data_IF_208667079221
#
_entry.id   IF_208667079221
#
_cell.length_a   1.000
_cell.length_b   1.000
_cell.length_c   1.000
_cell.angle_alpha   90.00
_cell.angle_beta   90.00
_cell.angle_gamma   90.00
#
_symmetry.space_group_name_H-M   'P 1'
#
loop_
_entity.id
_entity.type
_entity.pdbx_description
1 polymer ?
#
# COMPACT_ATOMS: atom_id res chain seq x y z
N UNK A 1 -38.18 3.16 37.68
CA UNK A 1 -37.97 4.76 37.22
C UNK A 1 -36.36 5.48 37.70
N UNK A 2 -36.21 4.93 39.11
CA UNK A 2 -34.96 5.36 39.49
C UNK A 2 -33.64 4.83 39.01
N UNK A 3 -33.98 3.78 38.94
CA UNK A 3 -32.77 3.00 37.89
C UNK A 3 -32.37 3.15 36.71
N UNK A 4 -33.12 3.80 35.42
CA UNK A 4 -32.50 4.90 34.65
C UNK A 4 -32.34 5.68 34.63
N UNK A 5 -32.88 6.36 35.92
CA UNK A 5 -32.35 8.06 35.76
C UNK A 5 -30.90 7.83 36.20
N UNK A 6 -30.21 6.88 37.15
CA UNK A 6 -28.67 6.69 37.44
C UNK A 6 -28.35 6.12 36.52
N UNK A 7 -28.50 4.96 35.64
CA UNK A 7 -27.54 4.74 34.28
C UNK A 7 -27.76 6.16 33.11
N UNK A 8 -28.41 6.99 32.97
CA UNK A 8 -28.48 8.41 32.28
C UNK A 8 -27.45 9.11 33.09
N UNK A 9 -27.88 8.77 34.07
CA UNK A 9 -26.16 9.85 35.06
C UNK A 9 -24.94 9.29 34.76
N UNK A 10 -24.90 8.14 34.81
CA UNK A 10 -23.62 7.58 34.75
C UNK A 10 -22.59 7.80 33.20
N UNK A 11 -23.46 7.65 32.41
CA UNK A 11 -23.19 7.74 30.80
C UNK A 11 -23.15 9.17 30.73
N UNK A 12 -23.80 10.11 31.54
CA UNK A 12 -23.53 11.51 30.97
C UNK A 12 -21.81 11.98 31.68
N UNK A 13 -21.53 11.54 32.80
CA UNK A 13 -20.79 11.40 33.72
C UNK A 13 -19.21 11.23 32.74
N UNK A 14 -19.38 9.49 32.49
CA UNK A 14 -18.72 8.86 31.30
C UNK A 14 -18.33 9.51 29.95
N UNK A 15 -19.35 10.31 29.76
CA UNK A 15 -18.96 11.04 28.49
C UNK A 15 -18.49 12.42 28.75
N UNK A 16 -18.66 12.82 29.83
CA UNK A 16 -17.71 14.25 30.76
C UNK A 16 -16.57 13.81 30.50
N UNK A 17 -16.12 12.73 31.01
CA UNK A 17 -14.46 12.30 31.36
C UNK A 17 -13.75 11.87 30.27
N UNK A 18 -14.61 11.12 29.30
CA UNK A 18 -14.28 11.26 27.54
C UNK A 18 -13.88 12.26 27.00
N UNK A 19 -14.42 13.16 27.10
CA UNK A 19 -14.44 14.52 26.50
C UNK A 19 -12.91 15.40 26.86
N UNK A 20 -13.04 15.64 28.45
CA UNK A 20 -11.92 15.96 28.81
C UNK A 20 -10.50 15.28 28.63
N UNK A 21 -10.80 14.14 28.86
CA UNK A 21 -9.29 13.35 28.16
C UNK A 21 -9.09 13.71 26.74
N UNK A 22 -10.07 13.41 25.85
CA UNK A 22 -10.05 13.65 24.51
C UNK A 22 -9.32 15.26 24.34
N UNK A 23 -9.76 16.27 24.78
CA UNK A 23 -9.08 17.41 24.75
C UNK A 23 -7.80 17.71 25.48
N UNK A 24 -7.47 16.60 26.47
CA UNK A 24 -6.33 16.42 26.88
C UNK A 24 -5.18 16.14 25.99
N UNK A 25 -5.45 14.80 25.09
CA UNK A 25 -4.75 14.31 23.89
C UNK A 25 -4.61 15.46 22.70
N UNK A 26 -5.40 16.16 22.46
CA UNK A 26 -5.76 17.07 21.53
C UNK A 26 -4.10 18.49 21.89
N UNK A 27 -4.41 18.76 23.22
CA UNK A 27 -3.49 19.43 23.51
C UNK A 27 -2.23 18.81 23.45
N UNK A 28 -2.14 17.64 23.81
CA UNK A 28 -0.72 16.87 23.83
C UNK A 28 -0.14 16.63 22.34
N UNK A 29 -1.03 16.36 21.30
CA UNK A 29 -1.04 16.66 19.79
C UNK A 29 -0.57 17.95 19.08
N UNK A 30 -0.99 18.52 19.91
CA UNK A 30 -0.97 19.99 19.22
C UNK A 30 0.64 20.47 19.43
N UNK A 31 0.84 20.25 21.00
CA UNK A 31 2.04 20.19 21.31
C UNK A 31 3.47 20.03 20.71
N UNK A 32 3.04 18.21 20.44
CA UNK A 32 4.37 17.71 20.32
C UNK A 32 4.47 17.52 18.58
N UNK A 33 3.73 17.65 18.18
CA UNK A 33 3.89 17.64 16.57
C UNK A 33 4.94 18.85 15.96
N UNK A 34 4.64 20.01 16.56
CA UNK A 34 5.95 21.24 16.14
C UNK A 34 7.23 20.34 15.91
N UNK A 35 7.51 20.02 17.76
CA UNK A 35 8.92 19.18 17.98
C UNK A 35 9.20 18.30 16.82
N UNK A 36 8.45 17.26 16.72
CA UNK A 36 8.69 16.20 16.20
C UNK A 36 9.05 16.50 14.50
N UNK A 37 8.39 17.41 13.82
CA UNK A 37 8.70 18.08 12.97
C UNK A 37 10.11 18.71 12.75
N UNK A 38 10.47 19.52 14.07
CA UNK A 38 11.61 20.18 13.83
C UNK A 38 12.81 19.17 13.79
N UNK A 39 12.73 17.87 14.90
CA UNK A 39 13.49 17.20 14.87
C UNK A 39 13.90 16.49 13.83
N UNK A 40 12.75 15.63 12.68
CA UNK A 40 12.93 14.99 11.54
C UNK A 40 13.29 16.41 10.03
N UNK A 41 13.29 17.74 10.29
CA UNK A 41 14.17 18.92 9.88
C UNK A 41 15.64 18.62 10.13
N UNK A 42 15.94 18.74 11.45
CA UNK A 42 17.36 18.35 11.83
C UNK A 42 18.35 17.30 11.77
N UNK A 43 16.90 15.77 11.71
CA UNK A 43 17.75 14.91 11.29
C UNK A 43 17.97 14.45 9.94
N UNK A 44 17.55 15.49 8.87
CA UNK A 44 17.04 15.03 7.25
C UNK A 44 18.46 15.98 7.24
N UNK A 45 18.68 17.51 7.50
CA UNK A 45 19.88 18.05 7.49
C UNK A 45 21.18 17.37 7.89
N UNK A 46 21.42 17.08 8.85
CA UNK A 46 22.37 15.74 9.16
C UNK A 46 22.65 14.65 8.26
N UNK A 47 21.74 13.82 7.72
CA UNK A 47 22.06 12.97 6.33
C UNK A 47 22.47 13.61 5.01
N UNK A 48 21.76 14.37 5.39
CA UNK A 48 22.54 15.52 3.47
C UNK A 48 23.89 15.84 3.78
N UNK A 49 24.61 15.83 5.15
CA UNK A 49 25.58 16.62 5.26
C UNK A 49 26.70 15.29 5.27
N UNK A 50 26.05 13.83 5.93
CA UNK A 50 26.99 13.11 5.64
C UNK A 50 27.42 11.84 4.48
N UNK A 51 26.84 12.45 2.89
CA UNK A 51 26.80 12.23 1.61
C UNK A 51 27.62 13.29 0.67
N UNK A 52 28.10 13.97 1.37
CA UNK A 52 29.66 14.78 0.64
C UNK A 52 31.08 13.94 0.33
N UNK A 53 30.86 12.91 1.51
CA UNK A 53 32.29 12.69 1.43
C UNK A 53 32.93 11.42 1.16
N UNK A 54 32.25 10.84 -0.05
CA UNK A 54 32.37 9.50 -1.00
C UNK A 54 32.85 10.24 -2.23
N UNK A 55 33.48 10.93 -3.09
CA UNK A 55 34.01 10.84 -4.35
C UNK A 55 35.23 10.42 -4.43
N UNK A 56 35.64 8.95 -5.34
CA UNK A 56 36.69 8.48 -5.61
C UNK A 56 37.63 9.27 -6.58
N UNK A 57 38.88 9.91 -6.08
CA UNK A 57 40.08 10.21 -6.85
C UNK A 57 40.79 8.93 -7.25
N UNK A 58 40.46 8.93 -8.41
CA UNK A 58 41.99 8.13 -9.76
C UNK A 58 41.98 9.06 -10.75
N UNK A 59 42.74 9.62 -10.58
CA UNK A 59 42.94 9.93 -12.91
C UNK A 59 44.96 9.53 -12.70
N UNK A 60 44.86 9.21 -14.25
CA UNK A 60 46.28 8.95 -14.98
C UNK A 60 45.82 7.60 -16.37
N UNK A 61 46.31 8.36 -17.39
CA UNK A 61 47.07 9.72 -18.08
C UNK A 61 47.03 8.90 -19.74
N UNK A 62 47.21 10.22 -20.34
CA UNK A 62 47.17 10.08 -21.60
C UNK A 62 47.84 9.01 -22.66
N UNK A 63 47.49 8.73 -23.88
CA UNK A 63 47.94 8.94 -25.39
C UNK A 63 47.09 8.72 -26.20
N UNK A 64 47.26 9.99 -27.38
CA UNK A 64 46.84 10.03 -28.54
C UNK A 64 47.35 9.30 -29.84
N UNK A 65 47.54 9.58 -31.24
CA UNK A 65 46.02 9.16 -32.14
C UNK A 65 46.64 8.84 -33.40
N UNK A 66 45.89 8.50 -34.52
CA UNK A 66 45.44 8.56 -35.92
C UNK A 66 44.31 8.26 -36.44
N UNK A 67 44.19 9.10 -37.39
CA UNK A 67 43.18 9.47 -38.44
C UNK A 67 42.99 8.13 -39.66
N UNK A 68 41.53 8.38 -40.24
CA UNK A 68 41.35 8.02 -41.46
C UNK A 68 39.97 8.01 -41.30
N UNK A 69 39.09 8.95 -42.25
CA UNK A 69 38.17 8.81 -43.22
C UNK A 69 38.16 8.56 -44.90
N UNK A 70 37.42 8.38 -45.47
CA UNK A 70 35.83 8.17 -46.19
C UNK A 70 35.56 7.27 -46.84
N UNK A 71 33.97 7.43 -47.00
CA UNK A 71 33.84 6.46 -48.12
C UNK A 71 32.01 6.37 -48.20
N UNK A 72 31.58 6.88 -48.97
CA UNK A 72 30.31 7.63 -49.87
C UNK A 72 29.19 6.59 -50.24
N UNK A 73 28.02 6.96 -49.42
CA UNK A 73 26.98 6.72 -50.52
C UNK A 73 25.15 7.07 -50.17
N UNK A 74 24.66 7.35 -51.24
CA UNK A 74 23.46 7.78 -50.77
C UNK A 74 22.24 7.36 -50.57
N UNK A 75 20.95 7.24 -50.06
CA UNK A 75 19.50 7.20 -50.48
C UNK A 75 18.41 7.85 -49.70
N UNK A 76 17.47 8.57 -50.55
CA UNK A 76 15.97 9.34 -50.10
C UNK A 76 15.12 8.98 -49.23
N UNK A 77 14.46 9.84 -49.59
CA UNK A 77 13.01 9.56 -48.88
C UNK A 77 12.35 10.18 -47.32
N UNK A 78 11.52 11.10 -48.04
CA UNK A 78 10.75 11.53 -46.96
C UNK A 78 9.58 11.15 -46.52
N UNK A 79 8.74 11.92 -45.49
CA UNK A 79 7.71 11.11 -44.98
C UNK A 79 6.84 12.55 -44.10
N UNK A 80 6.25 12.77 -44.37
CA UNK A 80 5.11 13.74 -44.05
C UNK A 80 3.98 13.55 -42.89
N UNK A 81 3.54 14.21 -42.06
CA UNK A 81 2.37 13.96 -41.59
C UNK A 81 2.24 14.33 -39.76
N UNK A 82 1.95 15.25 -39.15
CA UNK A 82 1.28 16.42 -39.30
C UNK A 82 0.46 16.60 -37.57
N UNK A 83 0.22 17.70 -37.55
CA UNK A 83 -0.74 18.46 -36.91
C UNK A 83 -1.24 18.46 -35.23
N UNK A 84 -1.09 19.64 -34.67
CA UNK A 84 -1.73 20.37 -33.46
C UNK A 84 -2.35 19.47 -32.70
N UNK A 85 -3.03 19.96 -31.44
CA UNK A 85 -3.86 20.97 -30.78
C UNK A 85 -3.28 21.60 -29.54
N UNK A 86 -3.05 22.56 -29.10
CA UNK A 86 -3.73 23.94 -28.86
C UNK A 86 -4.59 23.71 -27.66
N UNK A 87 -3.26 24.07 -26.59
CA UNK A 87 -4.21 24.27 -25.19
C UNK A 87 -4.75 25.72 -25.03
N UNK A 88 -5.89 26.05 -24.43
CA UNK A 88 -6.39 26.89 -23.67
C UNK A 88 -8.01 26.40 -23.82
N UNK A 89 -8.05 25.90 -22.46
CA UNK A 89 -7.96 26.96 -21.40
C UNK A 89 -9.74 27.44 -20.85
N UNK A 90 -9.86 26.90 -19.31
CA UNK A 90 -10.78 27.39 -18.58
C UNK A 90 -11.10 26.77 -17.18
N UNK A 91 -11.16 27.94 -16.36
CA UNK A 91 -11.11 27.77 -14.65
C UNK A 91 -12.80 27.66 -14.68
N UNK A 92 -13.49 26.73 -14.44
CA UNK A 92 -14.61 26.81 -13.47
C UNK A 92 -14.66 26.38 -12.08
N UNK A 93 -14.62 26.83 -10.81
CA UNK A 93 -14.75 26.32 -9.83
C UNK A 93 -15.71 25.75 -9.15
N UNK A 94 -15.65 24.69 -8.31
CA UNK A 94 -17.08 24.45 -6.93
C UNK A 94 -15.83 23.41 -6.21
N UNK A 95 -16.20 23.59 -4.87
CA UNK A 95 -15.08 22.90 -3.74
C UNK A 95 -15.98 21.36 -3.56
N UNK A 96 -15.68 20.25 -4.78
CA UNK A 96 -15.22 19.22 -4.26
C UNK A 96 -15.26 18.71 -3.07
N UNK A 97 -15.99 18.30 -2.37
CA UNK A 97 -15.23 17.87 -0.94
C UNK A 97 -14.18 16.64 -1.37
N UNK A 98 -12.85 16.61 -1.45
CA UNK A 98 -12.08 15.46 -1.55
C UNK A 98 -12.38 14.57 -0.75
N UNK A 99 -13.11 13.65 -1.47
CA UNK A 99 -13.40 12.21 -0.75
C UNK A 99 -11.96 11.34 -0.92
N UNK A 100 -10.88 11.38 -0.21
CA UNK A 100 -10.08 10.59 -0.23
C UNK A 100 -10.16 9.37 -1.09
N UNK A 101 -9.31 8.81 -2.24
CA UNK A 101 -9.38 8.15 -2.62
C UNK A 101 -9.86 6.52 -2.19
N UNK A 102 -10.86 6.24 -2.19
CA UNK A 102 -11.60 5.14 -1.47
C UNK A 102 -10.91 3.64 -1.62
N UNK A 103 -9.46 3.58 -2.06
CA UNK A 103 -8.97 2.23 -2.19
C UNK A 103 -7.34 3.07 -2.05
N UNK A 104 -6.52 2.09 -1.68
CA UNK A 104 -5.15 2.61 -1.00
C UNK A 104 -3.70 1.41 -1.67
N UNK A 105 -2.98 2.17 -2.75
CA UNK A 105 -1.70 1.02 -3.19
C UNK A 105 -1.16 0.40 -1.88
N UNK A 106 -0.90 -0.79 -2.18
CA UNK A 106 -0.18 -1.66 -0.86
C UNK A 106 0.61 -1.82 -1.11
N UNK A 107 2.22 -1.36 -2.05
CA UNK A 107 2.66 -1.03 -2.34
C UNK A 107 3.17 -0.10 -3.34
N UNK A 108 4.11 1.37 -3.04
CA UNK A 108 3.97 2.20 -4.19
C UNK A 108 4.45 1.59 -5.37
N UNK A 109 4.12 1.89 -6.37
CA UNK A 109 4.07 1.65 -8.04
C UNK A 109 4.00 0.32 -8.34
N UNK A 110 3.51 -0.80 -7.62
CA UNK A 110 2.95 -2.36 -7.89
C UNK A 110 1.83 -2.21 -8.68
N UNK A 111 0.84 -1.03 -8.69
CA UNK A 111 -0.33 -0.89 -9.08
C UNK A 111 -1.63 -1.82 -8.68
N UNK A 112 -0.99 -2.53 -7.31
CA UNK A 112 -2.10 -3.21 -6.65
C UNK A 112 -2.81 -2.45 -5.53
N UNK A 113 -4.04 -2.43 -5.60
CA UNK A 113 -4.80 -1.54 -4.65
C UNK A 113 -5.74 -2.02 -3.71
N UNK A 114 -6.11 -1.65 -2.31
CA UNK A 114 -7.13 -2.54 -1.31
C UNK A 114 -8.06 -1.61 -0.90
N UNK A 115 -8.69 -1.94 -0.45
CA UNK A 115 -9.51 -0.54 0.44
C UNK A 115 -9.09 -0.21 1.03
N UNK A 116 -9.14 1.32 1.32
CA UNK A 116 -8.70 1.80 2.43
C UNK A 116 -8.86 1.31 4.00
N UNK A 117 -10.74 0.87 4.23
CA UNK A 117 -10.69 0.40 5.32
C UNK A 117 -10.44 -0.50 5.85
N UNK A 118 -9.80 -1.52 5.16
CA UNK A 118 -8.94 -3.17 5.27
C UNK A 118 -7.24 -2.36 5.29
N UNK A 119 -6.74 -1.39 4.26
CA UNK A 119 -5.66 -0.93 4.64
C UNK A 119 -5.12 -0.67 6.01
N UNK A 120 -6.01 0.51 7.00
CA UNK A 120 -5.78 0.84 7.84
C UNK A 120 -6.24 -0.22 9.27
N UNK A 121 -7.03 -1.11 8.66
CA UNK A 121 -7.14 -2.63 9.77
C UNK A 121 -5.91 -3.39 9.92
N UNK A 122 -4.98 -3.61 8.34
CA UNK A 122 -4.15 -4.26 8.39
C UNK A 122 -2.91 -3.57 8.89
N UNK A 123 -2.78 -2.71 9.32
CA UNK A 123 -1.44 -1.76 9.75
C UNK A 123 -1.37 -1.93 11.22
N UNK A 124 -2.37 -1.80 12.03
CA UNK A 124 -2.51 -2.34 13.44
C UNK A 124 -2.82 -3.93 13.72
N UNK A 125 -3.07 -4.73 12.74
CA UNK A 125 -2.64 -6.30 13.05
C UNK A 125 -1.59 -6.63 13.77
N UNK A 126 -1.84 -7.75 14.68
CA UNK A 126 -0.78 -8.13 15.88
C UNK A 126 0.18 -8.58 15.63
N UNK A 127 0.02 -9.67 14.34
CA UNK A 127 0.75 -10.24 13.86
C UNK A 127 1.05 -10.36 12.18
N UNK A 128 2.09 -10.73 11.26
CA UNK A 128 2.08 -10.61 9.82
C UNK A 128 0.89 -12.03 9.00
N UNK A 129 0.77 -12.77 9.75
CA UNK A 129 -0.58 -13.82 8.84
C UNK A 129 -2.07 -13.04 9.20
N UNK A 130 -1.86 -12.24 10.81
CA UNK A 130 -3.23 -11.38 10.81
C UNK A 130 -3.30 -10.33 9.44
N UNK A 131 -1.90 -9.60 8.95
CA UNK A 131 -2.10 -8.57 8.49
C UNK A 131 -2.56 -9.14 6.48
N UNK A 132 -1.59 -10.00 6.26
CA UNK A 132 -1.97 -10.62 5.20
C UNK A 132 -2.97 -11.05 5.08
N UNK A 133 -4.31 -11.91 5.91
CA UNK A 133 -5.50 -12.23 5.63
C UNK A 133 -6.06 -10.67 5.99
N UNK A 134 -6.20 -9.98 6.18
CA UNK A 134 -6.87 -8.61 5.93
C UNK A 134 -6.39 -7.75 5.10
N UNK A 135 -5.38 -7.68 4.76
CA UNK A 135 -5.49 -7.34 3.42
C UNK A 135 -5.58 -8.13 2.01
N UNK A 136 -5.96 -9.50 2.30
CA UNK A 136 -6.23 -10.50 1.42
C UNK A 136 -8.02 -10.06 1.16
N UNK A 137 -8.13 -10.02 2.10
CA UNK A 137 -9.96 -9.09 2.03
C UNK A 137 -10.32 -7.90 1.71
N UNK A 138 -9.30 -6.78 1.65
CA UNK A 138 -9.71 -5.65 1.60
C UNK A 138 -9.00 -5.46 -0.67
N UNK A 139 -8.19 -6.12 -1.09
CA UNK A 139 -7.69 -6.89 -2.56
C UNK A 139 -8.69 -7.37 -3.54
N UNK A 140 -8.96 -7.99 -2.35
CA UNK A 140 -9.78 -9.24 -3.28
C UNK A 140 -11.23 -9.37 -3.22
N UNK A 141 -12.22 -9.08 -4.37
CA UNK A 141 -13.54 -9.69 -4.44
C UNK A 141 -13.71 -10.67 -3.39
N UNK A 142 -15.08 -11.02 -2.60
CA UNK A 142 -15.11 -12.27 -2.28
C UNK A 142 -15.66 -13.20 -2.63
N UNK A 143 -16.33 -13.46 -4.08
CA UNK A 143 -16.85 -14.48 -5.13
C UNK A 143 -15.29 -14.80 -5.59
N UNK A 144 -13.97 -13.73 -6.04
CA UNK A 144 -12.80 -14.26 -6.28
C UNK A 144 -12.19 -15.17 -5.42
N UNK A 145 -12.41 -14.68 -4.24
CA UNK A 145 -11.61 -15.58 -2.79
C UNK A 145 -12.44 -16.71 -3.05
N UNK A 146 -13.68 -16.98 -2.74
CA UNK A 146 -14.41 -18.40 -2.77
C UNK A 146 -13.70 -19.53 -4.16
N UNK A 147 -13.91 -18.71 -5.39
CA UNK A 147 -13.82 -19.88 -6.26
C UNK A 147 -11.99 -20.02 -6.19
N UNK A 148 -11.05 -19.11 -6.01
CA UNK A 148 -9.50 -18.93 -6.07
C UNK A 148 -9.04 -20.09 -5.03
N UNK A 149 -7.83 -20.28 -5.03
CA UNK A 149 -6.58 -20.83 -4.11
C UNK A 149 -5.16 -20.04 -4.32
N UNK A 150 -4.30 -19.98 -3.20
CA UNK A 150 -3.09 -20.14 -3.83
C UNK A 150 -2.51 -20.09 -5.31
N UNK A 151 -2.53 -21.34 -5.72
CA UNK A 151 -1.97 -21.66 -6.67
C UNK A 151 -2.44 -22.10 -8.02
N UNK A 152 -3.84 -22.65 -8.02
CA UNK A 152 -5.32 -22.76 -8.68
C UNK A 152 -4.69 -24.49 -8.64
N UNK A 153 -5.61 -25.32 -9.39
CA UNK A 153 -5.61 -26.69 -9.12
C UNK A 153 -6.88 -27.44 -8.30
N UNK A 154 -6.89 -28.36 -8.28
CA UNK A 154 -7.95 -29.22 -7.46
C UNK A 154 -7.32 -29.38 -5.97
N UNK A 155 -8.36 -28.72 -5.11
CA UNK A 155 -8.49 -29.59 -3.63
C UNK A 155 -7.06 -31.09 -3.63
N UNK A 156 -6.08 -30.70 -3.34
CA UNK A 156 -5.92 -32.19 -2.77
C UNK A 156 -6.66 -33.48 -1.81
N UNK A 157 -7.40 -32.84 -1.23
CA UNK A 157 -8.67 -33.98 -0.62
C UNK A 157 -9.78 -34.07 -0.70
N UNK A 158 -10.47 -34.83 -0.83
CA UNK A 158 -11.64 -35.19 -1.83
C UNK A 158 -12.33 -34.55 -3.29
N UNK A 159 -13.57 -34.73 -3.85
CA UNK A 159 -13.87 -34.70 -4.80
C UNK A 159 -14.46 -33.04 -5.32
N UNK A 160 -13.72 -32.25 -5.05
CA UNK A 160 -13.60 -30.35 -4.90
C UNK A 160 -13.06 -30.08 -6.10
N UNK A 161 -14.13 -29.41 -6.44
CA UNK A 161 -14.07 -28.19 -7.83
C UNK A 161 -12.95 -27.43 -8.18
N UNK A 162 -12.81 -27.49 -9.11
CA UNK A 162 -11.33 -26.99 -10.00
C UNK A 162 -11.50 -25.49 -9.52
N UNK A 163 -10.11 -24.95 -8.41
CA UNK A 163 -10.00 -23.75 -8.00
C UNK A 163 -9.43 -22.77 -9.37
N UNK A 164 -9.31 -21.98 -9.00
CA UNK A 164 -8.65 -20.73 -9.93
C UNK A 164 -7.43 -20.13 -9.17
N UNK A 165 -6.23 -19.65 -9.64
CA UNK A 165 -5.48 -19.04 -9.14
C UNK A 165 -5.54 -17.74 -8.72
N UNK A 166 -5.20 -17.31 -7.61
CA UNK A 166 -5.39 -16.22 -6.90
C UNK A 166 -3.94 -15.38 -7.95
N UNK A 167 -4.63 -13.69 -8.47
CA UNK A 167 -3.88 -12.90 -9.11
C UNK A 167 -2.05 -12.88 -8.70
N UNK A 168 -1.57 -13.26 -9.34
CA UNK A 168 0.57 -13.34 -8.92
C UNK A 168 0.47 -11.93 -8.44
N UNK A 169 0.44 -10.89 -9.01
CA UNK A 169 0.69 -9.79 -8.93
C UNK A 169 -0.24 -9.23 -7.58
N UNK A 170 -1.10 -9.48 -7.27
CA UNK A 170 -2.10 -8.98 -5.99
C UNK A 170 -1.50 -9.63 -5.01
N UNK A 171 -1.05 -11.03 -5.08
CA UNK A 171 -0.60 -11.99 -3.72
C UNK A 171 0.50 -11.40 -3.47
N UNK A 172 1.39 -11.56 -4.30
CA UNK A 172 2.98 -10.85 -4.60
C UNK A 172 3.12 -9.18 -3.30
N UNK A 173 2.35 -8.69 -4.27
CA UNK A 173 2.24 -7.54 -3.59
C UNK A 173 1.77 -7.42 -2.23
N UNK A 174 0.63 -8.20 -1.88
CA UNK A 174 0.53 -8.35 -0.16
C UNK A 174 1.08 -9.00 0.64
N UNK A 175 2.19 -9.88 0.02
CA UNK A 175 3.25 -10.85 0.85
C UNK A 175 4.28 -9.77 1.27
N UNK A 176 4.91 -9.14 0.19
CA UNK A 176 5.86 -7.71 0.15
C UNK A 176 5.56 -6.86 1.42
N UNK A 177 4.64 -6.39 1.39
CA UNK A 177 3.75 -5.34 2.55
C UNK A 177 4.05 -5.64 3.42
N UNK A 178 3.62 -7.27 3.31
CA UNK A 178 3.17 -7.93 5.26
C UNK A 178 4.63 -8.00 5.41
N UNK A 179 5.66 -8.45 4.61
CA UNK A 179 7.26 -8.78 5.04
C UNK A 179 7.88 -7.53 5.54
N UNK A 180 7.50 -6.43 5.13
CA UNK A 180 8.16 -5.23 5.15
C UNK A 180 7.61 -4.90 6.65
N UNK A 181 6.40 -4.71 6.82
CA UNK A 181 6.45 -4.95 8.57
C UNK A 181 6.77 -5.67 9.24
N UNK A 182 6.86 -6.88 8.77
CA UNK A 182 6.93 -8.11 9.60
C UNK A 182 8.04 -8.71 9.31
N UNK A 183 9.11 -8.37 9.38
CA UNK A 183 10.79 -9.14 8.93
C UNK A 183 10.81 -10.63 9.15
N UNK A 184 10.72 -11.11 10.33
CA UNK A 184 10.61 -12.44 10.83
C UNK A 184 9.70 -13.39 10.47
N UNK A 185 8.38 -12.91 9.69
CA UNK A 185 7.30 -13.67 9.21
C UNK A 185 7.70 -14.30 7.47
N UNK A 186 7.35 -15.38 7.38
CA UNK A 186 8.18 -15.90 5.98
C UNK A 186 7.47 -16.33 5.08
N UNK A 187 7.48 -16.26 3.91
CA UNK A 187 6.68 -16.31 2.93
C UNK A 187 5.71 -18.14 2.63
N UNK A 188 6.32 -18.71 3.52
CA UNK A 188 5.36 -19.52 3.55
C UNK A 188 4.44 -19.61 4.48
N UNK A 189 4.80 -19.37 5.98
CA UNK A 189 4.14 -18.71 6.82
C UNK A 189 2.81 -17.87 6.25
N UNK A 190 3.08 -17.10 5.54
CA UNK A 190 2.29 -16.01 5.07
C UNK A 190 1.13 -16.56 3.93
N UNK A 191 1.94 -18.12 2.87
CA UNK A 191 0.95 -18.37 1.82
C UNK A 191 -0.21 -19.68 2.91
N UNK A 192 0.52 -19.93 3.58
CA UNK A 192 -0.10 -20.97 4.72
C UNK A 192 -1.98 -20.23 5.47
N UNK A 193 -1.17 -18.77 5.81
CA UNK A 193 -2.09 -18.17 6.63
C UNK A 193 -3.32 -17.58 5.39
N UNK A 194 -2.79 -17.34 4.12
CA UNK A 194 -4.00 -17.23 3.16
C UNK A 194 -4.55 -18.41 2.77
N UNK A 195 -3.94 -19.51 2.55
CA UNK A 195 -5.06 -20.84 2.72
C UNK A 195 -6.26 -21.13 3.30
N UNK A 196 -5.82 -20.99 4.62
CA UNK A 196 -6.36 -21.24 5.78
C UNK A 196 -7.29 -20.29 5.50
N UNK A 197 -7.34 -19.35 4.82
CA UNK A 197 -8.23 -18.13 5.20
C UNK A 197 -9.33 -18.52 4.21
N UNK A 198 -9.13 -18.79 2.78
CA UNK A 198 -9.70 -19.18 1.75
C UNK A 198 -10.51 -20.29 2.21
N UNK A 199 -9.96 -21.94 2.58
CA UNK A 199 -10.51 -22.52 2.98
C UNK A 199 -11.53 -22.35 4.17
N UNK A 200 -11.29 -21.39 5.00
CA UNK A 200 -12.45 -20.75 5.90
C UNK A 200 -13.60 -20.37 5.28
N UNK A 201 -13.18 -19.03 4.55
CA UNK A 201 -14.91 -18.33 3.77
C UNK A 201 -15.43 -19.80 3.18
N UNK A 202 -14.60 -20.53 2.37
CA UNK A 202 -15.80 -21.75 1.69
C UNK A 202 -16.58 -22.17 3.10
N UNK A 203 -15.91 -22.70 3.80
CA UNK A 203 -16.69 -23.48 4.91
C UNK A 203 -18.07 -22.58 5.21
N UNK A 204 -17.86 -21.53 5.89
CA UNK A 204 -18.60 -20.76 6.17
C UNK A 204 -19.67 -20.43 5.17
N UNK A 205 -19.52 -20.22 3.85
CA UNK A 205 -20.39 -20.18 2.50
C UNK A 205 -21.37 -21.35 2.79
N UNK A 206 -20.73 -22.66 3.34
CA UNK A 206 -21.64 -23.78 3.41
C UNK A 206 -22.50 -24.01 4.36
N UNK A 207 -22.17 -23.10 5.19
CA UNK A 207 -22.99 -23.29 6.50
C UNK A 207 -24.49 -22.09 6.13
N UNK A 208 -24.18 -21.25 5.08
CA UNK A 208 -25.14 -20.18 4.98
C UNK A 208 -26.08 -20.27 3.90
N UNK A 209 -25.73 -21.63 3.42
CA UNK A 209 -26.44 -22.19 2.18
C UNK A 209 -27.66 -23.59 2.80
#
# INVERSE_FOLDING_TARGET
MQQFQTTIQELRDANLALKNENDHLKDLIIKHIPQMKEDIASLAGRCAATSKQLQPQHTVAAAEPQKKQPGDDDDDGGGDGGNNNKIHGERTEAPEKTEAPETIEIVKGSGVFCKRDAWKASIHTTSGTAMVRTLLLGTFPLETLLQSNLNGGKPKRGDGEQLEALDPGKKAAIIEATMKKWPHTTKGQLGTAINNKLTELRARQKQTK
#
